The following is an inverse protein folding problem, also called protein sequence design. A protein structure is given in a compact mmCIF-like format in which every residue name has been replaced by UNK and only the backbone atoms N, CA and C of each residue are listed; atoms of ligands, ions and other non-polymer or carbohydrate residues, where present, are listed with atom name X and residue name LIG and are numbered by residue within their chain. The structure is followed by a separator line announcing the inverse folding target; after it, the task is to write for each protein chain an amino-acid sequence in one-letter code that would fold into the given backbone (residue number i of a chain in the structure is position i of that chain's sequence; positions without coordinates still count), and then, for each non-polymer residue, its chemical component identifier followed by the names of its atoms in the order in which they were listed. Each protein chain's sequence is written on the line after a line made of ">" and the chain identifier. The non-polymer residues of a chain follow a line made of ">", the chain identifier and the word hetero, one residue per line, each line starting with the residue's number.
data_IF_626542504301
#
_entry.id   IF_626542504301
#
_cell.length_a   1.000
_cell.length_b   1.000
_cell.length_c   1.000
_cell.angle_alpha   90.00
_cell.angle_beta   90.00
_cell.angle_gamma   90.00
#
_symmetry.space_group_name_H-M   'P 1'
#
loop_
_entity.id
_entity.type
_entity.pdbx_description
1 polymer ?
#
# COMPACT_ATOMS: atom_id res chain seq x y z
N UNK A 1 -28.60 34.94 32.02
CA UNK A 1 -29.14 32.82 32.30
C UNK A 1 -28.85 32.16 30.55
N UNK A 2 -27.50 31.50 30.71
CA UNK A 2 -26.91 30.11 30.47
C UNK A 2 -28.35 29.93 29.41
N UNK A 3 -28.16 29.27 28.31
CA UNK A 3 -26.78 29.11 27.57
C UNK A 3 -26.68 27.88 27.65
N UNK A 4 -27.02 27.14 26.25
CA UNK A 4 -26.70 26.10 25.41
C UNK A 4 -26.87 25.51 24.47
N UNK A 5 -26.27 25.83 23.63
CA UNK A 5 -26.19 25.34 22.30
C UNK A 5 -26.09 23.85 22.25
N UNK A 6 -26.99 22.90 21.91
CA UNK A 6 -26.86 21.90 21.91
C UNK A 6 -25.92 21.34 20.32
N UNK A 7 -24.46 21.94 20.75
CA UNK A 7 -24.01 21.24 19.53
C UNK A 7 -23.93 19.61 19.28
N UNK A 8 -24.71 19.02 18.46
CA UNK A 8 -24.70 17.77 18.38
C UNK A 8 -23.61 17.55 17.87
N UNK A 9 -22.28 17.00 17.77
CA UNK A 9 -21.00 16.73 17.28
C UNK A 9 -21.75 15.37 16.97
N UNK A 10 -22.00 14.78 16.03
CA UNK A 10 -22.44 13.85 15.57
C UNK A 10 -20.54 13.21 14.80
N UNK A 11 -20.13 12.94 15.77
CA UNK A 11 -18.49 12.00 15.95
C UNK A 11 -19.36 10.99 14.63
N UNK A 12 -18.58 11.10 13.34
CA UNK A 12 -18.96 9.92 12.16
C UNK A 12 -17.63 9.10 12.64
N UNK A 13 -17.88 8.28 13.80
CA UNK A 13 -17.04 7.13 14.02
C UNK A 13 -17.20 6.80 11.95
N UNK A 14 -16.30 6.63 11.36
CA UNK A 14 -16.56 5.98 10.34
C UNK A 14 -15.47 4.51 10.95
N UNK A 15 -16.24 3.25 10.91
CA UNK A 15 -15.42 2.15 10.95
C UNK A 15 -15.07 1.79 10.08
N UNK A 16 -13.59 2.48 10.31
CA UNK A 16 -12.66 1.54 9.69
C UNK A 16 -12.52 0.29 10.33
N UNK A 17 -13.31 -0.47 9.85
CA UNK A 17 -12.75 -2.07 9.51
C UNK A 17 -11.21 -1.86 9.42
N UNK A 18 -10.40 -2.64 9.94
CA UNK A 18 -8.86 -2.91 9.88
C UNK A 18 -8.34 -3.97 9.20
N UNK A 19 -7.50 -3.89 8.50
CA UNK A 19 -6.72 -5.18 8.30
C UNK A 19 -6.90 -6.19 8.89
N UNK A 20 -7.00 -7.66 9.17
CA UNK A 20 -6.99 -8.73 9.99
C UNK A 20 -5.97 -8.68 11.07
N UNK A 21 -5.51 -9.26 11.81
CA UNK A 21 -4.54 -9.18 12.91
C UNK A 21 -3.63 -10.20 12.37
N UNK A 22 -3.90 -11.32 11.45
CA UNK A 22 -2.96 -12.26 10.68
C UNK A 22 -2.35 -11.38 9.02
N UNK A 23 -3.31 -10.83 8.65
CA UNK A 23 -2.74 -9.88 7.73
C UNK A 23 -1.51 -8.75 8.07
N UNK A 24 -1.87 -8.13 8.95
CA UNK A 24 -1.00 -7.08 9.69
C UNK A 24 -0.05 -7.90 10.39
N UNK A 25 0.51 -8.95 11.21
CA UNK A 25 1.42 -9.81 11.28
C UNK A 25 2.18 -10.24 10.32
N UNK A 26 1.53 -10.79 9.36
CA UNK A 26 2.96 -10.88 7.83
C UNK A 26 2.72 -9.92 6.86
N UNK A 27 2.39 -8.69 7.14
CA UNK A 27 3.14 -7.56 6.63
C UNK A 27 3.95 -6.60 7.25
N UNK A 28 3.97 -7.32 8.83
CA UNK A 28 5.58 -6.35 9.73
C UNK A 28 6.36 -7.44 8.76
N UNK A 29 5.69 -9.39 9.30
CA UNK A 29 7.16 -10.30 8.64
C UNK A 29 7.95 -10.01 6.89
N UNK A 30 7.12 -9.53 6.51
CA UNK A 30 7.39 -8.55 5.38
C UNK A 30 8.50 -7.70 5.52
N UNK A 31 7.89 -6.60 6.15
CA UNK A 31 8.68 -4.72 5.88
C UNK A 31 9.91 -5.73 6.96
N UNK A 32 10.28 -6.72 7.71
CA UNK A 32 11.67 -6.78 8.31
C UNK A 32 12.39 -6.96 7.54
N UNK A 33 11.80 -8.45 6.72
CA UNK A 33 12.13 -9.31 5.67
C UNK A 33 13.13 -8.27 4.41
N UNK A 34 12.51 -7.15 4.21
CA UNK A 34 12.37 -6.48 3.43
C UNK A 34 13.90 -5.62 3.19
N UNK A 35 13.21 -4.91 4.39
CA UNK A 35 14.30 -3.92 5.27
C UNK A 35 15.43 -4.81 5.36
N UNK A 36 15.09 -5.52 6.51
CA UNK A 36 16.67 -6.24 6.22
C UNK A 36 17.90 -6.36 5.11
N UNK A 37 17.13 -7.34 3.87
CA UNK A 37 17.50 -7.54 2.56
C UNK A 37 18.05 -6.43 1.66
N UNK A 38 17.50 -5.41 1.59
CA UNK A 38 17.93 -4.10 0.89
C UNK A 38 18.53 -3.26 1.46
N UNK A 39 18.50 -2.86 2.96
CA UNK A 39 19.15 -1.82 3.84
C UNK A 39 18.43 -0.39 3.02
N UNK A 40 17.57 -0.69 3.20
CA UNK A 40 16.91 0.59 2.33
C UNK A 40 16.91 1.61 3.63
N UNK A 41 16.84 2.84 3.66
CA UNK A 41 16.89 3.83 4.93
C UNK A 41 15.63 3.89 4.94
N UNK A 42 14.93 3.48 6.57
CA UNK A 42 13.57 3.19 7.11
C UNK A 42 12.85 4.83 7.08
N UNK A 43 13.29 6.39 6.82
CA UNK A 43 12.58 7.49 6.70
C UNK A 43 12.28 7.74 4.69
N UNK A 44 13.11 7.00 4.32
CA UNK A 44 12.58 7.11 2.78
C UNK A 44 11.04 6.39 2.90
N UNK A 45 11.17 4.85 3.52
CA UNK A 45 9.69 4.34 3.41
C UNK A 45 8.55 5.34 4.37
N UNK A 46 9.15 5.82 4.86
CA UNK A 46 8.17 6.64 5.86
C UNK A 46 7.83 8.09 4.83
N UNK A 47 8.62 8.76 4.13
CA UNK A 47 8.39 9.28 3.59
C UNK A 47 7.17 8.87 2.17
N UNK A 48 7.53 7.83 1.67
CA UNK A 48 6.55 7.56 0.34
C UNK A 48 5.47 6.87 1.39
N UNK A 49 5.29 6.40 2.34
CA UNK A 49 3.89 6.12 2.87
C UNK A 49 3.18 7.49 3.04
N UNK A 50 3.73 9.03 3.05
CA UNK A 50 3.02 10.42 2.86
C UNK A 50 3.37 11.04 0.95
N UNK A 51 3.38 9.85 0.53
CA UNK A 51 3.28 10.66 -0.73
C UNK A 51 4.59 11.10 -1.29
N UNK A 52 5.74 11.12 -0.25
CA UNK A 52 7.21 11.89 -0.80
C UNK A 52 7.79 10.54 -1.37
N UNK A 53 7.78 10.69 -2.56
CA UNK A 53 8.33 9.25 -3.31
C UNK A 53 9.98 9.83 -3.60
N UNK A 54 10.66 8.61 -3.42
CA UNK A 54 12.23 8.95 -4.03
C UNK A 54 12.81 7.97 -5.14
N UNK A 55 13.75 8.60 -5.78
CA UNK A 55 14.80 7.31 -6.86
C UNK A 55 15.12 6.53 -6.03
N UNK A 56 15.36 6.39 -4.79
CA UNK A 56 16.66 5.98 -4.42
C UNK A 56 16.35 4.00 -4.52
N UNK A 57 17.68 3.23 -5.31
CA UNK A 57 17.89 2.32 -5.31
C UNK A 57 17.19 1.27 -4.93
N UNK A 58 17.72 1.15 -2.99
CA UNK A 58 17.34 0.61 -2.18
C UNK A 58 15.63 0.35 -1.89
N UNK A 59 15.01 1.80 -1.82
CA UNK A 59 13.45 2.00 -1.78
C UNK A 59 13.02 1.43 -2.84
N UNK A 60 13.33 1.31 -4.45
CA UNK A 60 13.18 0.57 -5.30
C UNK A 60 13.11 -0.58 -4.97
N UNK A 61 14.06 -1.12 -4.59
CA UNK A 61 14.54 -2.57 -4.11
C UNK A 61 13.76 -3.03 -3.32
N UNK A 62 12.85 -2.00 -2.17
CA UNK A 62 12.34 -2.58 -1.39
C UNK A 62 10.68 -2.40 -1.76
N UNK A 63 10.55 -1.84 -2.73
CA UNK A 63 9.40 -1.96 -2.98
C UNK A 63 8.67 -3.45 -3.70
N UNK A 64 9.68 -4.04 -4.98
CA UNK A 64 9.67 -4.70 -5.25
C UNK A 64 9.80 -6.22 -4.17
N UNK A 65 10.74 -6.67 -3.31
CA UNK A 65 10.68 -7.62 -2.36
C UNK A 65 8.96 -7.27 -1.80
N UNK A 66 8.50 -6.35 -1.31
CA UNK A 66 7.65 -6.30 -0.47
C UNK A 66 6.36 -6.95 -1.96
N UNK A 67 6.21 -6.20 -2.73
CA UNK A 67 5.45 -6.76 -3.71
C UNK A 67 5.46 -8.08 -4.17
N UNK A 68 7.36 -8.62 -4.61
CA UNK A 68 7.46 -10.00 -4.81
C UNK A 68 6.76 -11.10 -3.50
N UNK A 69 7.03 -10.85 -1.98
CA UNK A 69 6.50 -11.36 -1.18
C UNK A 69 5.06 -11.23 -0.70
N UNK A 70 4.47 -10.40 -1.22
CA UNK A 70 2.78 -10.47 -0.77
C UNK A 70 1.97 -10.91 -2.26
N UNK A 71 2.91 -11.22 -3.32
CA UNK A 71 2.90 -11.92 -5.07
C UNK A 71 1.79 -10.77 -5.92
N UNK A 72 1.80 -9.76 -5.17
CA UNK A 72 1.53 -8.73 -6.72
C UNK A 72 2.24 -9.06 -7.66
N UNK A 73 3.55 -8.65 -7.22
CA UNK A 73 4.52 -8.70 -8.57
C UNK A 73 5.24 -10.58 -8.35
N UNK A 74 5.69 -11.30 -9.84
CA UNK A 74 6.06 -12.44 -10.11
C UNK A 74 7.72 -11.44 -9.75
N UNK A 75 9.01 -12.76 -9.99
CA UNK A 75 9.87 -12.75 -9.79
C UNK A 75 10.76 -11.62 -10.80
N UNK A 76 10.09 -11.76 -12.14
CA UNK A 76 10.41 -11.14 -13.14
C UNK A 76 9.81 -9.26 -13.17
N UNK A 77 8.98 -9.15 -12.04
CA UNK A 77 8.33 -8.21 -11.85
C UNK A 77 7.38 -7.65 -12.73
N UNK A 78 6.56 -8.73 -12.95
CA UNK A 78 5.22 -8.82 -13.74
C UNK A 78 4.38 -9.12 -12.82
N UNK A 79 3.33 -7.95 -12.99
CA UNK A 79 1.70 -7.55 -12.29
C UNK A 79 0.90 -8.89 -12.23
N UNK A 80 0.49 -9.26 -10.84
CA UNK A 80 -0.82 -10.08 -10.87
C UNK A 80 -1.46 -10.05 -10.33
N UNK A 81 -2.21 -9.53 -11.27
CA UNK A 81 -3.75 -8.36 -11.27
C UNK A 81 -5.17 -9.29 -10.34
N UNK A 82 -5.08 -10.61 -10.46
CA UNK A 82 -5.78 -11.69 -9.82
C UNK A 82 -5.75 -11.94 -8.11
N UNK A 83 -3.71 -12.24 -8.06
CA UNK A 83 -3.68 -11.89 -6.43
C UNK A 83 -3.64 -10.53 -5.98
N UNK A 84 -3.85 -8.93 -7.12
CA UNK A 84 -3.71 -8.07 -6.07
C UNK A 84 -5.38 -7.56 -5.26
N UNK A 85 -6.20 -8.62 -6.19
CA UNK A 85 -7.57 -8.58 -6.31
C UNK A 85 -7.89 -9.45 -4.95
N UNK A 86 -7.61 -10.77 -4.85
CA UNK A 86 -7.43 -11.06 -3.67
C UNK A 86 -7.11 -10.97 -2.26
N UNK A 87 -5.96 -10.23 -2.35
CA UNK A 87 -5.54 -9.63 -1.10
C UNK A 87 -6.05 -7.84 -0.97
N UNK A 88 -6.84 -7.51 -1.85
CA UNK A 88 -7.69 -6.32 -1.49
C UNK A 88 -9.13 -7.05 -1.24
N UNK A 89 -9.69 -7.94 -1.55
CA UNK A 89 -10.92 -8.54 -1.14
C UNK A 89 -10.53 -9.32 0.63
N UNK A 90 -9.53 -9.58 0.98
CA UNK A 90 -9.15 -9.82 2.05
C UNK A 90 -8.65 -8.73 3.05
N UNK A 91 -8.45 -7.96 2.72
CA UNK A 91 -7.94 -6.76 3.41
C UNK A 91 -9.10 -5.72 3.68
N UNK A 92 -10.57 -6.34 3.67
CA UNK A 92 -11.79 -5.68 4.20
C UNK A 92 -11.90 -4.37 4.18
N UNK A 93 -11.14 -3.30 3.93
CA UNK A 93 -11.14 -1.82 3.84
C UNK A 93 -11.25 -1.55 2.78
N UNK A 94 -11.26 -2.24 1.87
CA UNK A 94 -11.07 -1.67 0.36
C UNK A 94 -12.04 -1.69 -0.55
N UNK A 95 -12.57 -1.35 -0.42
CA UNK A 95 -14.19 -0.92 -1.95
C UNK A 95 -13.58 -1.71 -2.68
N UNK A 96 -14.06 -2.98 -3.36
CA UNK A 96 -13.92 -3.78 -4.42
C UNK A 96 -13.84 -3.12 -6.05
N UNK A 97 -14.56 -2.19 -5.91
CA UNK A 97 -14.15 -0.80 -7.36
C UNK A 97 -13.66 0.10 -6.57
N UNK A 98 -12.63 0.59 -5.79
CA UNK A 98 -11.85 0.99 -5.73
C UNK A 98 -10.51 0.69 -6.14
N UNK A 99 -10.20 -1.27 -5.39
CA UNK A 99 -9.52 -2.06 -6.03
C UNK A 99 -9.39 -2.14 -7.28
N UNK A 100 -10.48 -2.31 -7.89
CA UNK A 100 -10.52 -2.70 -9.70
C UNK A 100 -10.25 -0.89 -10.39
N UNK A 101 -10.25 0.26 -9.58
CA UNK A 101 -9.50 1.41 -10.33
C UNK A 101 -8.51 1.32 -9.82
N UNK A 102 -7.68 0.91 -9.13
CA UNK A 102 -6.48 1.04 -8.60
C UNK A 102 -5.46 -0.30 -9.89
N UNK A 103 -6.10 -1.54 -10.14
CA UNK A 103 -6.11 -2.62 -10.92
C UNK A 103 -5.79 -2.15 -12.33
N UNK A 104 -7.08 -1.71 -13.21
CA UNK A 104 -7.11 -0.56 -14.12
C UNK A 104 -6.17 -0.01 -14.55
N UNK A 105 -5.91 0.92 -13.59
CA UNK A 105 -5.10 2.35 -13.53
C UNK A 105 -3.42 1.58 -13.61
N UNK A 106 -3.22 0.74 -13.04
CA UNK A 106 -1.59 0.76 -12.70
C UNK A 106 -0.87 -0.55 -13.34
N UNK A 107 -2.32 -2.14 -13.69
CA UNK A 107 -1.38 -3.14 -14.01
C UNK A 107 -0.90 -3.04 -15.31
N UNK A 108 -0.49 -1.69 -15.90
CA UNK A 108 0.34 -1.61 -17.39
C UNK A 108 1.34 -0.66 -17.19
N UNK A 109 1.56 -0.52 -15.88
CA UNK A 109 3.17 0.10 -15.35
C UNK A 109 4.57 -0.79 -15.53
N UNK A 110 5.32 0.00 -16.02
CA UNK A 110 6.42 -1.11 -16.61
C UNK A 110 7.30 0.05 -16.34
N UNK A 111 8.53 -0.24 -15.94
CA UNK A 111 10.09 0.30 -15.78
C UNK A 111 10.83 -0.36 -16.63
N UNK A 112 12.27 0.43 -16.55
CA UNK A 112 13.28 -0.31 -17.36
C UNK A 112 13.60 -1.62 -16.61
N UNK A 113 13.14 -1.99 -15.10
CA UNK A 113 13.80 -3.42 -14.46
C UNK A 113 12.39 -3.41 -14.00
N UNK A 114 12.39 -4.28 -13.41
CA UNK A 114 11.63 -4.82 -11.74
C UNK A 114 11.65 -4.08 -10.88
N UNK A 115 12.63 -3.33 -10.58
CA UNK A 115 12.73 -2.37 -9.45
C UNK A 115 12.05 -1.08 -9.86
N UNK A 116 12.33 -0.65 -11.16
CA UNK A 116 11.71 0.43 -11.40
C UNK A 116 10.35 0.27 -11.68
N UNK A 117 9.51 -0.92 -12.54
CA UNK A 117 8.50 -1.03 -12.33
C UNK A 117 7.30 -1.61 -11.10
N UNK A 118 8.37 -1.76 -9.71
CA UNK A 118 8.01 -2.04 -8.56
C UNK A 118 7.55 -0.40 -7.96
N UNK A 119 8.53 0.67 -8.19
CA UNK A 119 8.06 1.57 -7.92
C UNK A 119 7.06 2.79 -8.58
N UNK A 120 6.86 2.33 -9.94
CA UNK A 120 6.28 2.93 -10.75
C UNK A 120 4.73 2.31 -10.00
N UNK A 121 4.45 1.30 -9.98
CA UNK A 121 3.31 0.39 -9.38
C UNK A 121 3.07 1.02 -7.72
N UNK A 122 3.73 1.32 -6.98
CA UNK A 122 3.50 2.04 -5.67
C UNK A 122 2.64 3.69 -6.08
N UNK A 123 3.54 3.96 -6.77
CA UNK A 123 3.31 5.42 -7.36
C UNK A 123 1.97 5.87 -7.63
N UNK A 124 1.23 4.43 -8.46
CA UNK A 124 0.50 4.94 -9.36
C UNK A 124 -0.69 4.25 -8.21
N UNK A 125 -0.65 3.22 -7.24
CA UNK A 125 -1.14 3.13 -5.99
C UNK A 125 -1.56 4.16 -5.16
N UNK A 126 -0.75 4.81 -4.69
CA UNK A 126 -0.82 6.03 -3.86
C UNK A 126 -1.90 6.86 -4.77
N UNK A 127 -1.81 7.40 -5.84
CA UNK A 127 -1.88 8.53 -6.44
C UNK A 127 -3.98 8.04 -7.15
N UNK A 128 -3.87 6.69 -7.06
CA UNK A 128 -4.94 6.43 -7.57
C UNK A 128 -6.15 5.98 -6.31
N UNK A 129 -5.13 5.29 -5.49
CA UNK A 129 -6.20 4.78 -4.24
C UNK A 129 -6.77 5.98 -3.30
N UNK A 130 -8.18 6.10 -3.29
CA UNK A 130 -8.65 7.22 -1.51
C UNK A 130 -8.13 6.60 -0.56
N UNK A 131 -7.64 5.54 -0.54
CA UNK A 131 -7.42 4.41 0.79
C UNK A 131 -5.66 4.11 0.87
N UNK A 132 -5.08 4.44 1.79
CA UNK A 132 -3.36 3.97 1.64
C UNK A 132 -3.45 2.97 2.78
N UNK A 133 -3.46 1.80 2.62
CA UNK A 133 -2.87 0.94 3.84
C UNK A 133 -1.41 0.95 4.24
N UNK A 134 -1.55 1.56 5.60
CA UNK A 134 -0.10 1.85 6.49
C UNK A 134 -0.01 0.47 7.09
N UNK A 135 1.35 -0.45 7.02
CA UNK A 135 1.56 -1.38 7.64
C UNK A 135 2.38 -1.11 8.99
N UNK A 136 2.96 0.09 9.41
CA UNK A 136 3.52 0.72 10.86
C UNK A 136 2.56 1.43 11.39
#
# INVERSE_FOLDING_TARGET
>A
MKGIIALVVVTFFAATQALSDEAKAKLREHYEHCTGETKVDKELINKARKGEFSNDDKLQQYYFCMFNRIGILDADGKPQPDVLKDKIAAAGDIKTEDAEKVIAACKDKKGADKYETARLIYECYYTVSPQHISFA
#
